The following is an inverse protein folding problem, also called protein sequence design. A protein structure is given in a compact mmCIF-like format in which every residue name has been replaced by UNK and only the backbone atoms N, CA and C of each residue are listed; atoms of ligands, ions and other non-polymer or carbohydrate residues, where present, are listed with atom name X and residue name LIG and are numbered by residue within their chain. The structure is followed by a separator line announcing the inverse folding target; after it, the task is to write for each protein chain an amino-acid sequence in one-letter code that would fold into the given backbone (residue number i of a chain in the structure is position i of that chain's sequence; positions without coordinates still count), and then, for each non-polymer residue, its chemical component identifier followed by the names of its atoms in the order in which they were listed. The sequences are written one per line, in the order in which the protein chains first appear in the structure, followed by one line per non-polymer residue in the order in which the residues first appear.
data_IF_687208572562
#
_entry.id   IF_687208572562
#
_cell.length_a   1.000
_cell.length_b   1.000
_cell.length_c   1.000
_cell.angle_alpha   90.00
_cell.angle_beta   90.00
_cell.angle_gamma   90.00
#
_symmetry.space_group_name_H-M   'P 1'
#
loop_
_entity.id
_entity.type
_entity.pdbx_description
1 polymer ?
#
# COMPACT_ATOMS: atom_id res chain seq x y z
N UNK A 1 -12.34 -53.60 -16.07
CA UNK A 1 -13.31 -52.94 -15.16
C UNK A 1 -12.48 -52.91 -14.06
N UNK A 2 -12.40 -52.09 -13.10
CA UNK A 2 -12.37 -50.45 -13.38
C UNK A 2 -11.42 -50.46 -11.89
N UNK A 3 -10.20 -49.31 -11.61
CA UNK A 3 -10.75 -47.98 -11.56
C UNK A 3 -9.80 -47.34 -10.79
N UNK A 4 -9.19 -46.57 -11.02
CA UNK A 4 -7.78 -46.48 -9.90
C UNK A 4 -7.75 -45.36 -9.15
N UNK A 5 -6.46 -45.52 -7.83
CA UNK A 5 -6.91 -44.84 -6.70
C UNK A 5 -6.32 -43.04 -6.46
N UNK A 6 -7.32 -42.47 -6.22
CA UNK A 6 -7.32 -41.13 -6.19
C UNK A 6 -5.96 -40.50 -5.81
N UNK A 7 -5.23 -40.30 -6.94
CA UNK A 7 -4.40 -38.75 -6.85
C UNK A 7 -4.71 -37.66 -6.05
N UNK A 8 -4.07 -37.74 -4.75
CA UNK A 8 -3.86 -36.25 -4.04
C UNK A 8 -3.19 -35.58 -5.09
N UNK A 9 -2.89 -34.75 -5.88
CA UNK A 9 -1.83 -33.85 -6.67
C UNK A 9 -0.97 -32.77 -5.38
N UNK A 10 -0.13 -32.55 -5.72
CA UNK A 10 0.92 -31.88 -4.31
C UNK A 10 0.18 -30.15 -4.78
N UNK A 11 0.25 -29.80 -3.48
CA UNK A 11 -0.01 -28.37 -3.29
C UNK A 11 1.01 -27.24 -4.29
N UNK A 12 0.12 -26.55 -5.24
CA UNK A 12 0.78 -26.00 -6.06
C UNK A 12 1.64 -24.52 -5.38
N UNK A 13 3.34 -25.16 -5.48
CA UNK A 13 4.13 -24.58 -4.75
C UNK A 13 4.36 -23.46 -5.65
N UNK A 14 3.51 -22.27 -4.94
CA UNK A 14 3.44 -21.12 -5.96
C UNK A 14 4.85 -20.74 -6.08
N UNK A 15 5.62 -20.80 -7.16
CA UNK A 15 7.47 -20.41 -7.12
C UNK A 15 7.43 -19.25 -7.74
N UNK A 16 6.67 -17.97 -7.64
CA UNK A 16 6.76 -16.50 -8.26
C UNK A 16 6.61 -15.70 -6.58
N UNK A 17 6.83 -14.49 -7.54
CA UNK A 17 7.05 -13.56 -6.01
C UNK A 17 5.30 -13.54 -5.35
N UNK A 18 5.18 -13.06 -4.02
CA UNK A 18 3.83 -12.27 -3.62
C UNK A 18 3.93 -11.39 -4.18
N UNK A 19 2.89 -10.85 -5.44
CA UNK A 19 2.64 -9.72 -6.10
C UNK A 19 1.81 -8.67 -5.07
N UNK A 20 2.03 -7.42 -4.52
CA UNK A 20 1.24 -6.14 -3.98
C UNK A 20 0.97 -5.13 -4.47
N UNK A 21 0.10 -4.25 -4.01
CA UNK A 21 -0.13 -2.87 -4.92
C UNK A 21 -0.33 -1.89 -3.56
N UNK A 22 0.03 -0.66 -3.72
CA UNK A 22 -0.95 0.67 -3.06
C UNK A 22 -0.64 1.20 -3.22
N UNK A 23 -0.87 2.51 -2.36
CA UNK A 23 -0.75 3.88 -3.24
C UNK A 23 -0.21 4.85 -1.91
N UNK A 24 1.06 5.72 -1.89
CA UNK A 24 1.23 6.70 -1.22
C UNK A 24 0.32 8.12 -1.26
N UNK A 25 -1.12 7.81 -0.71
CA UNK A 25 -2.60 8.17 -0.19
C UNK A 25 -1.72 9.46 0.35
N UNK A 26 -2.02 10.99 -0.61
CA UNK A 26 -2.17 12.12 0.10
C UNK A 26 -3.41 13.19 -0.28
N UNK A 27 -3.29 14.09 0.10
CA UNK A 27 -4.25 15.15 0.50
C UNK A 27 -3.20 16.65 0.57
N UNK A 28 -4.26 17.62 0.33
CA UNK A 28 -3.74 18.99 0.06
C UNK A 28 -4.12 19.31 1.98
N UNK A 29 -2.95 20.07 2.93
CA UNK A 29 -3.00 20.43 3.97
C UNK A 29 -4.63 20.89 3.79
N UNK A 30 -5.30 21.15 4.86
CA UNK A 30 -6.76 21.81 5.80
C UNK A 30 -6.03 23.12 5.98
N UNK A 31 -5.21 23.48 7.19
CA UNK A 31 -5.03 24.45 7.92
C UNK A 31 -3.58 25.05 7.85
N UNK A 32 -3.31 26.11 7.17
CA UNK A 32 -1.96 27.00 7.86
C UNK A 32 -0.99 27.42 6.73
N UNK A 33 -0.71 28.83 6.64
CA UNK A 33 0.23 29.33 6.13
C UNK A 33 1.06 28.74 4.79
N UNK A 34 0.85 27.72 3.97
CA UNK A 34 1.30 27.07 3.00
C UNK A 34 0.81 26.26 2.07
N UNK A 35 0.82 26.11 0.69
CA UNK A 35 -0.06 25.14 0.06
C UNK A 35 0.98 23.78 0.42
N UNK A 36 0.98 22.70 1.57
CA UNK A 36 1.38 21.41 1.99
C UNK A 36 0.81 20.70 1.45
N UNK A 37 1.76 19.08 1.37
CA UNK A 37 0.26 18.06 1.41
C UNK A 37 0.89 17.34 2.80
N UNK A 38 0.00 16.22 2.73
CA UNK A 38 -0.16 15.17 4.12
C UNK A 38 -0.53 14.11 3.68
N UNK A 39 0.23 13.16 3.95
CA UNK A 39 0.19 11.51 3.67
C UNK A 39 -0.55 10.59 4.55
N UNK A 40 -1.13 9.72 4.04
CA UNK A 40 -1.73 8.64 5.01
C UNK A 40 -1.17 7.75 5.73
N UNK A 41 -0.79 7.38 6.60
CA UNK A 41 -0.09 6.42 6.94
C UNK A 41 -1.15 5.55 8.02
N UNK A 42 -0.88 3.97 7.80
CA UNK A 42 -1.63 3.37 8.41
C UNK A 42 -0.58 2.37 9.37
N UNK A 43 -1.41 2.25 10.17
CA UNK A 43 -0.63 1.55 11.79
C UNK A 43 -1.35 -0.39 11.25
N UNK A 44 -0.43 -1.17 11.53
CA UNK A 44 -0.67 -2.67 11.54
C UNK A 44 -0.51 -3.13 12.56
N UNK A 45 -1.34 -3.69 13.21
CA UNK A 45 -1.26 -3.89 14.84
C UNK A 45 0.00 -5.30 14.96
N UNK A 46 -0.99 -6.18 13.68
CA UNK A 46 -0.27 -7.62 13.81
C UNK A 46 1.35 -7.59 13.49
N UNK A 47 2.00 -6.47 12.75
CA UNK A 47 3.67 -5.80 12.88
C UNK A 47 3.99 -5.13 13.70
N UNK A 48 3.18 -4.02 14.43
CA UNK A 48 3.49 -2.81 15.25
C UNK A 48 4.33 -2.04 14.44
N UNK A 49 4.11 -1.85 13.32
CA UNK A 49 4.50 -1.26 11.87
C UNK A 49 4.06 0.20 11.33
N UNK A 50 4.24 1.03 10.75
CA UNK A 50 3.56 2.30 10.19
C UNK A 50 4.36 2.27 8.89
N UNK A 51 3.35 2.11 7.94
CA UNK A 51 3.41 1.99 6.66
C UNK A 51 2.80 2.59 5.19
N UNK A 52 2.68 2.50 4.26
CA UNK A 52 1.61 3.17 3.38
C UNK A 52 0.68 2.46 3.23
N UNK A 53 -0.77 2.31 2.92
CA UNK A 53 -1.66 1.73 2.68
C UNK A 53 -1.18 0.62 1.34
N UNK A 54 -1.57 -0.79 1.42
CA UNK A 54 -0.83 -2.02 0.34
C UNK A 54 -1.64 -3.20 0.58
N UNK A 55 -1.74 -3.82 -0.16
CA UNK A 55 -2.34 -5.47 -0.14
C UNK A 55 -2.02 -6.20 -1.08
N UNK A 56 -2.45 -7.53 -1.54
CA UNK A 56 -2.23 -8.88 -1.92
C UNK A 56 -2.72 -8.62 -2.93
N UNK A 57 -2.53 -8.48 -4.84
CA UNK A 57 -3.26 -8.78 -5.47
C UNK A 57 -4.39 -9.83 -5.23
N UNK A 58 -5.67 -10.13 -5.85
CA UNK A 58 -6.34 -10.73 -6.47
C UNK A 58 -6.25 -11.45 -7.27
N UNK A 59 -6.59 -12.98 -7.09
CA UNK A 59 -6.70 -13.33 -8.53
C UNK A 59 -7.20 -12.68 -10.20
N UNK A 60 -6.42 -12.40 -10.80
CA UNK A 60 -6.48 -11.97 -12.07
C UNK A 60 -7.21 -10.60 -11.99
N UNK A 61 -6.34 -9.43 -10.91
CA UNK A 61 -6.70 -8.26 -10.47
C UNK A 61 -5.10 -7.29 -10.91
N UNK A 62 -6.32 -6.53 -11.71
CA UNK A 62 -5.01 -5.41 -12.34
C UNK A 62 -4.09 -4.89 -10.76
N UNK A 63 -2.84 -4.54 -10.67
CA UNK A 63 -2.00 -3.63 -10.09
C UNK A 63 -2.90 -2.53 -9.40
N UNK A 64 -2.97 -2.07 -10.63
CA UNK A 64 -3.62 -0.26 -9.97
C UNK A 64 -5.32 -0.15 -9.01
N UNK A 65 -6.03 -1.73 -9.67
CA UNK A 65 -6.42 -1.47 -9.07
C UNK A 65 -7.25 -1.93 -7.82
N UNK A 66 -6.20 -3.02 -7.52
CA UNK A 66 -5.55 -3.19 -6.06
C UNK A 66 -4.96 -2.55 -5.29
N UNK A 67 -4.42 -1.40 -5.80
CA UNK A 67 -4.12 -0.02 -4.89
C UNK A 67 -5.14 0.47 -4.61
N UNK A 68 -5.99 0.97 -5.31
CA UNK A 68 -7.27 1.46 -5.37
C UNK A 68 -8.14 1.05 -4.28
N UNK A 69 -8.12 -0.63 -4.31
CA UNK A 69 -9.00 -1.08 -3.57
C UNK A 69 -8.57 -0.93 -2.06
N UNK A 70 -7.39 -1.62 -2.04
CA UNK A 70 -6.45 -1.56 -1.04
C UNK A 70 -6.21 -0.07 0.07
N UNK A 71 -6.41 1.10 -0.48
CA UNK A 71 -6.52 2.19 0.09
C UNK A 71 -7.96 2.25 0.77
N UNK A 72 -9.08 1.81 -0.12
CA UNK A 72 -10.28 1.71 0.61
C UNK A 72 -10.57 0.95 2.11
N UNK A 73 -10.29 -0.11 1.65
CA UNK A 73 -10.29 -0.87 2.63
C UNK A 73 -9.39 -0.95 3.62
N UNK A 74 -8.41 -0.40 4.14
CA UNK A 74 -7.22 0.09 5.17
C UNK A 74 -7.33 1.35 5.63
N UNK A 75 -8.08 2.53 4.72
CA UNK A 75 -8.30 3.71 5.15
C UNK A 75 -9.53 4.21 5.05
N UNK A 76 -10.40 3.46 4.69
CA UNK A 76 -12.04 4.14 4.54
C UNK A 76 -11.78 5.19 3.42
N UNK A 77 -10.93 5.31 2.67
CA UNK A 77 -10.57 6.33 2.14
C UNK A 77 -11.16 6.39 0.39
N UNK A 78 -11.58 6.97 -0.46
CA UNK A 78 -11.68 7.36 -1.84
C UNK A 78 -10.36 8.04 -2.34
N UNK A 79 -9.66 7.53 -3.63
CA UNK A 79 -8.80 8.34 -4.06
C UNK A 79 -8.41 8.11 -5.21
N UNK A 80 -7.97 9.23 -6.34
CA UNK A 80 -7.63 9.21 -7.69
C UNK A 80 -6.22 9.03 -7.61
N UNK A 81 -5.92 8.00 -8.24
CA UNK A 81 -4.50 7.74 -8.48
C UNK A 81 -3.85 8.50 -9.55
N UNK A 82 -2.75 9.06 -9.42
CA UNK A 82 -1.75 9.61 -10.72
C UNK A 82 -0.68 8.85 -11.33
N UNK A 83 0.60 9.29 -10.79
CA UNK A 83 1.87 8.70 -11.17
C UNK A 83 2.18 7.82 -11.00
N UNK A 84 2.88 6.48 -11.21
CA UNK A 84 3.21 4.98 -11.10
C UNK A 84 4.95 5.44 -9.89
N UNK A 85 4.69 4.92 -9.30
CA UNK A 85 5.82 5.20 -8.42
C UNK A 85 7.20 4.10 -8.13
N UNK A 86 8.08 4.05 -8.01
CA UNK A 86 9.23 2.87 -7.84
C UNK A 86 8.40 1.82 -6.95
N UNK A 87 8.66 0.24 -7.89
CA UNK A 87 8.32 -0.65 -7.32
C UNK A 87 9.10 -1.25 -5.96
N UNK A 88 8.48 -1.53 -4.81
CA UNK A 88 9.40 -1.91 -3.51
C UNK A 88 9.62 -3.32 -3.69
N UNK A 89 10.87 -3.78 -3.67
CA UNK A 89 10.90 -5.60 -4.03
C UNK A 89 12.02 -5.64 -2.77
N UNK A 90 11.20 -7.09 -1.77
CA UNK A 90 12.03 -7.51 -0.59
C UNK A 90 11.49 -8.73 -0.31
N UNK A 91 11.95 -9.35 1.20
CA UNK A 91 11.52 -10.80 1.09
C UNK A 91 10.66 -10.69 2.45
N UNK A 92 9.33 -11.54 2.69
CA UNK A 92 8.33 -11.79 3.29
C UNK A 92 8.56 -13.29 3.69
N UNK A 93 8.91 -13.60 4.95
CA UNK A 93 8.59 -15.08 5.11
C UNK A 93 9.89 -16.01 4.12
N UNK A 94 10.66 -15.26 3.53
CA UNK A 94 11.90 -15.81 3.17
C UNK A 94 11.47 -16.03 1.38
N UNK A 95 10.12 -15.70 1.17
CA UNK A 95 9.98 -15.39 0.00
C UNK A 95 9.59 -13.54 -0.74
N UNK A 96 10.01 -13.89 -2.17
CA UNK A 96 10.15 -12.58 -2.75
C UNK A 96 8.77 -11.84 -2.48
N UNK A 97 8.50 -10.33 -2.53
CA UNK A 97 7.57 -9.96 -2.38
C UNK A 97 7.86 -8.86 -3.56
N UNK A 98 6.95 -7.91 -3.86
CA UNK A 98 6.97 -7.20 -4.86
C UNK A 98 6.23 -6.51 -4.76
N UNK A 99 5.56 -5.06 -4.28
CA UNK A 99 4.53 -3.88 -4.55
C UNK A 99 4.86 -2.95 -5.49
N UNK A 100 3.62 -2.88 -6.15
CA UNK A 100 3.31 -1.56 -7.49
C UNK A 100 3.26 -0.53 -6.12
N UNK A 101 3.37 0.76 -7.04
CA UNK A 101 3.11 1.57 -5.81
C UNK A 101 2.78 3.30 -6.43
N UNK A 102 1.20 4.00 -6.25
CA UNK A 102 0.88 4.87 -7.20
C UNK A 102 0.67 6.18 -6.52
N UNK A 103 0.88 7.55 -6.48
CA UNK A 103 0.53 8.89 -6.18
C UNK A 103 -0.57 8.46 -6.51
N UNK A 104 -1.28 8.84 -5.10
CA UNK A 104 -2.96 9.07 -4.99
C UNK A 104 -3.41 10.43 -4.14
N UNK A 105 -4.16 11.49 -4.78
CA UNK A 105 -5.07 12.32 -4.12
C UNK A 105 -6.38 11.37 -3.24
N UNK A 106 -6.72 11.74 -1.84
CA UNK A 106 -7.64 11.40 -1.61
C UNK A 106 -8.40 12.05 -2.12
N UNK A 107 -10.01 11.60 -2.05
CA UNK A 107 -10.99 12.32 -2.85
C UNK A 107 -12.17 12.58 -1.66
N UNK A 108 -12.17 11.62 -1.03
CA UNK A 108 -13.26 11.34 0.24
C UNK A 108 -13.17 10.57 1.12
N UNK A 109 -14.35 9.83 1.90
CA UNK A 109 -14.41 9.31 2.67
C UNK A 109 -13.73 9.47 4.82
N UNK A 110 -13.39 8.53 5.29
CA UNK A 110 -13.95 8.45 6.54
C UNK A 110 -13.01 6.80 6.97
N UNK A 111 -12.05 7.04 7.94
CA UNK A 111 -11.18 6.00 8.49
C UNK A 111 -12.53 5.17 9.42
N UNK A 112 -11.95 3.90 9.39
CA UNK A 112 -13.03 2.64 10.65
C UNK A 112 -11.77 1.96 10.51
N UNK A 113 -11.72 1.25 11.87
CA UNK A 113 -10.95 0.29 12.45
C UNK A 113 -11.39 -1.04 12.61
N UNK A 114 -10.23 -1.78 11.92
CA UNK A 114 -10.38 -3.12 11.27
C UNK A 114 -9.15 -3.82 11.94
N UNK A 115 -9.35 -5.28 11.93
CA UNK A 115 -8.52 -6.14 11.94
C UNK A 115 -7.03 -6.29 11.21
N UNK A 116 -6.76 -5.52 10.13
CA UNK A 116 -5.77 -5.34 9.28
C UNK A 116 -4.98 -3.85 9.67
N UNK A 117 -5.69 -2.86 9.83
CA UNK A 117 -5.45 -1.39 10.80
C UNK A 117 -6.29 -1.12 11.47
N UNK A 118 -5.89 -0.71 12.39
CA UNK A 118 -6.70 -0.22 13.75
C UNK A 118 -6.05 1.00 14.11
N UNK A 119 -5.38 1.75 13.38
CA UNK A 119 -5.16 3.64 13.14
C UNK A 119 -4.28 3.92 12.28
N UNK A 120 -4.70 5.51 11.43
CA UNK A 120 -4.20 6.07 10.61
C UNK A 120 -4.09 7.37 11.12
N UNK A 121 -2.69 7.70 10.68
CA UNK A 121 -1.80 9.14 10.56
C UNK A 121 -2.05 10.45 9.08
N UNK A 122 -2.69 10.95 9.25
CA UNK A 122 -2.63 12.39 7.94
C UNK A 122 -0.80 13.20 8.75
N UNK A 123 -0.49 12.91 8.14
CA UNK A 123 1.17 13.54 8.53
C UNK A 123 1.31 14.64 7.38
N UNK A 124 2.18 15.59 7.72
CA UNK A 124 3.32 16.46 6.32
C UNK A 124 4.43 15.55 6.61
N UNK A 125 5.43 15.73 5.40
CA UNK A 125 6.07 14.92 4.59
C UNK A 125 7.16 14.58 6.06
N UNK A 126 7.90 15.85 6.23
CA UNK A 126 8.75 14.99 7.76
C UNK A 126 8.53 14.41 8.93
N UNK A 127 7.21 14.57 9.53
CA UNK A 127 6.70 13.69 10.44
C UNK A 127 6.08 12.50 9.99
N UNK A 128 5.94 12.40 8.68
CA UNK A 128 5.56 11.23 7.85
C UNK A 128 7.17 10.33 7.92
N UNK A 129 8.28 11.01 7.41
CA UNK A 129 9.49 10.19 7.57
C UNK A 129 9.97 9.49 8.64
N UNK A 130 9.64 10.70 9.94
CA UNK A 130 10.22 10.09 11.42
C UNK A 130 9.17 8.31 11.61
N UNK A 131 7.98 8.75 10.97
CA UNK A 131 6.98 8.34 11.31
C UNK A 131 6.89 6.50 10.96
N UNK A 132 7.85 6.06 9.73
CA UNK A 132 7.74 5.19 8.55
C UNK A 132 8.67 4.38 9.44
N UNK A 133 8.03 3.15 9.74
CA UNK A 133 9.13 2.04 10.35
C UNK A 133 10.36 1.87 9.57
N UNK A 134 10.29 1.46 8.41
CA UNK A 134 10.98 0.77 7.09
C UNK A 134 11.56 1.61 6.47
N UNK A 135 12.24 1.78 6.03
CA UNK A 135 13.48 2.64 5.11
C UNK A 135 12.56 2.71 3.47
N UNK A 136 12.18 1.64 2.86
CA UNK A 136 11.26 1.07 1.60
C UNK A 136 10.26 1.61 1.53
N UNK A 137 10.16 1.72 2.67
CA UNK A 137 8.46 2.97 2.69
C UNK A 137 8.97 4.69 2.74
N UNK A 138 10.18 4.84 3.11
CA UNK A 138 10.64 6.55 2.93
C UNK A 138 10.72 6.75 1.59
N UNK A 139 11.39 5.50 1.06
CA UNK A 139 12.19 5.99 -0.57
C UNK A 139 10.69 6.13 -1.29
N UNK A 140 9.42 5.39 -0.97
CA UNK A 140 7.98 5.85 -1.75
C UNK A 140 7.28 7.45 -1.23
N UNK A 141 7.67 7.37 -0.25
CA UNK A 141 7.68 8.73 0.62
C UNK A 141 8.25 10.19 -0.63
N UNK A 142 9.68 10.32 -0.59
CA UNK A 142 10.77 10.72 -1.21
C UNK A 142 10.32 10.45 -2.87
N UNK A 143 10.02 9.59 -3.35
CA UNK A 143 9.20 9.68 -4.54
C UNK A 143 8.01 10.64 -4.72
N UNK A 144 7.05 10.59 -3.86
CA UNK A 144 5.54 11.09 -4.27
C UNK A 144 6.47 12.16 -4.17
N UNK A 145 7.13 12.84 -3.06
CA UNK A 145 7.21 14.43 -3.47
C UNK A 145 8.08 14.92 -4.62
N UNK A 146 8.92 14.44 -5.24
CA UNK A 146 9.50 14.41 -6.39
C UNK A 146 8.95 14.54 -7.34
N UNK A 147 7.59 13.47 -7.40
CA UNK A 147 6.32 13.21 -8.55
C UNK A 147 5.70 14.68 -8.23
N UNK A 148 5.31 15.29 -7.13
CA UNK A 148 4.42 16.63 -6.63
C UNK A 148 5.11 17.61 -7.25
N UNK A 149 6.56 17.73 -7.21
CA UNK A 149 7.25 19.41 -7.11
C UNK A 149 7.76 19.15 -8.77
N UNK A 150 7.13 17.89 -9.99
CA UNK A 150 7.57 17.88 -11.56
C UNK A 150 6.63 19.09 -12.14
N UNK A 151 6.96 19.79 -12.58
CA UNK A 151 6.03 21.29 -13.44
C UNK A 151 4.92 20.33 -14.25
#
# INVERSE_FOLDING_TARGET
MSGDPGTTGPAKNRTGPVLAAGCVLWRRAQDGDGAGVEVCLVHRPRYDDWSFPKGKLKRGEEPLAAAVREVLEETGHHCAPGDRLPTSRYLVDGRPKEVAYWAAEATGGSFTANDEVDRILWLAPDAARVRLTRPRDVQQLTALLDTLAAP
#
